data_IF_418357489676
#
_entry.id   IF_418357489676
#
_cell.length_a   1.000
_cell.length_b   1.000
_cell.length_c   1.000
_cell.angle_alpha   90.00
_cell.angle_beta   90.00
_cell.angle_gamma   90.00
#
_symmetry.space_group_name_H-M   'P 1'
#
loop_
_entity.id
_entity.type
_entity.pdbx_description
1 polymer ?
#
# COMPACT_ATOMS: atom_id res chain seq x y z
N UNK A 1 -19.62 -30.55 13.92
CA UNK A 1 -19.27 -29.18 12.85
C UNK A 1 -18.32 -29.00 12.83
N UNK A 2 -17.30 -29.30 12.15
CA UNK A 2 -15.62 -29.03 11.78
C UNK A 2 -15.98 -27.94 10.91
N UNK A 3 -15.51 -26.49 11.57
CA UNK A 3 -15.53 -25.54 10.36
C UNK A 3 -13.91 -25.73 9.88
N UNK A 4 -14.02 -26.47 8.74
CA UNK A 4 -12.96 -26.77 7.83
C UNK A 4 -11.74 -25.18 8.02
N UNK A 5 -10.73 -25.71 8.23
CA UNK A 5 -9.40 -25.11 8.03
C UNK A 5 -8.79 -24.36 7.11
N UNK A 6 -9.84 -24.60 5.85
CA UNK A 6 -9.54 -23.93 4.72
C UNK A 6 -10.18 -22.71 4.36
N UNK A 7 -11.15 -22.56 5.29
CA UNK A 7 -12.00 -21.12 5.12
C UNK A 7 -10.79 -20.11 5.84
N UNK A 8 -10.61 -20.41 7.10
CA UNK A 8 -9.77 -19.43 7.62
C UNK A 8 -8.41 -19.10 7.28
N UNK A 9 -8.02 -19.79 6.04
CA UNK A 9 -6.64 -19.01 5.36
C UNK A 9 -6.83 -18.70 4.05
N UNK A 10 -8.11 -18.01 3.71
CA UNK A 10 -8.39 -17.43 2.47
C UNK A 10 -9.22 -16.41 3.28
N UNK A 11 -9.07 -15.86 4.39
CA UNK A 11 -9.96 -14.32 4.81
C UNK A 11 -8.51 -13.85 5.31
N UNK A 12 -7.62 -14.60 5.24
CA UNK A 12 -6.15 -13.81 6.15
C UNK A 12 -5.49 -12.96 5.12
N UNK A 13 -5.73 -13.40 3.55
CA UNK A 13 -5.43 -12.65 2.42
C UNK A 13 -5.87 -11.44 1.95
N UNK A 14 -7.48 -11.28 2.04
CA UNK A 14 -7.80 -10.07 1.43
C UNK A 14 -7.45 -8.83 2.62
N UNK A 15 -7.75 -8.93 4.14
CA UNK A 15 -7.53 -8.08 5.22
C UNK A 15 -6.23 -7.44 4.96
N UNK A 16 -4.99 -8.45 4.36
CA UNK A 16 -3.72 -7.76 4.29
C UNK A 16 -3.50 -7.10 2.56
N UNK A 17 -4.40 -7.34 1.53
CA UNK A 17 -4.11 -6.18 0.34
C UNK A 17 -5.12 -5.07 0.78
N UNK A 18 -5.93 -4.87 1.59
CA UNK A 18 -6.97 -3.82 1.75
C UNK A 18 -6.40 -2.99 2.50
N UNK A 19 -5.33 -3.67 3.56
CA UNK A 19 -4.30 -2.94 4.19
C UNK A 19 -3.23 -2.17 3.50
N UNK A 20 -2.60 -2.36 2.42
CA UNK A 20 -1.78 -1.84 1.31
C UNK A 20 -2.51 -1.05 0.66
N UNK A 21 -3.74 -1.43 -0.07
CA UNK A 21 -4.38 -0.25 -1.08
C UNK A 21 -5.03 0.84 0.17
N UNK A 22 -5.10 0.38 1.49
CA UNK A 22 -5.02 2.07 2.54
C UNK A 22 -4.01 2.74 2.57
N UNK A 23 -2.81 2.30 2.64
CA UNK A 23 -1.64 2.44 3.02
C UNK A 23 -1.36 3.14 1.54
N UNK A 24 -1.32 2.86 0.20
CA UNK A 24 -1.21 3.38 -0.98
C UNK A 24 -1.75 4.77 -1.23
N UNK A 25 -3.13 4.74 -0.64
CA UNK A 25 -3.95 6.03 -1.45
C UNK A 25 -4.01 6.81 0.09
N UNK A 26 -3.00 6.35 1.30
CA UNK A 26 -2.55 7.75 2.05
C UNK A 26 -1.77 8.07 2.10
N UNK A 27 -0.16 7.72 1.02
CA UNK A 27 1.20 7.98 0.71
C UNK A 27 0.72 8.97 -0.42
N UNK A 28 -0.47 8.31 -1.54
CA UNK A 28 -0.47 9.64 -2.47
C UNK A 28 -0.92 10.57 -2.34
N UNK A 29 -1.68 10.72 -1.22
CA UNK A 29 -2.44 11.82 -0.91
C UNK A 29 -1.18 12.77 -0.61
N UNK A 30 -0.19 12.09 0.85
CA UNK A 30 0.47 12.94 0.93
C UNK A 30 1.77 13.21 0.30
N UNK A 31 2.07 12.66 -0.92
CA UNK A 31 2.90 12.87 -1.73
C UNK A 31 2.39 14.52 -2.71
N UNK A 32 0.95 13.83 -2.83
CA UNK A 32 0.38 15.07 -3.41
C UNK A 32 0.45 16.90 -2.43
N UNK A 33 0.31 16.74 -1.42
CA UNK A 33 0.44 17.85 -0.32
C UNK A 33 1.95 18.11 -0.14
N UNK A 34 2.86 17.52 -0.33
CA UNK A 34 4.14 17.77 -0.17
C UNK A 34 4.48 18.32 -1.82
N UNK A 35 4.02 17.53 -2.66
CA UNK A 35 4.43 18.14 -4.16
C UNK A 35 4.12 19.70 -4.57
N UNK A 36 2.82 20.06 -3.86
CA UNK A 36 1.96 21.44 -4.02
C UNK A 36 2.85 22.40 -3.05
N UNK A 37 3.65 21.76 -2.18
CA UNK A 37 3.59 23.34 -1.01
C UNK A 37 5.29 22.89 -1.07
N UNK A 38 5.92 21.90 -1.77
CA UNK A 38 7.27 21.64 -1.59
C UNK A 38 7.93 22.12 -3.17
N UNK A 39 7.15 21.30 -4.23
CA UNK A 39 7.36 21.31 -5.51
C UNK A 39 8.42 19.80 -5.49
N UNK A 40 8.82 19.37 -6.57
CA UNK A 40 9.20 18.16 -7.58
C UNK A 40 10.28 17.39 -6.95
N UNK A 41 11.38 18.48 -6.48
CA UNK A 41 12.82 18.08 -6.32
C UNK A 41 12.67 18.19 -4.62
N UNK A 42 11.98 18.52 -3.92
CA UNK A 42 12.02 18.15 -2.35
C UNK A 42 12.49 16.99 -2.04
N UNK A 43 13.49 16.99 -1.06
CA UNK A 43 13.96 15.71 -0.75
C UNK A 43 12.73 14.89 0.28
N UNK A 44 11.75 15.61 0.63
CA UNK A 44 10.93 15.12 1.04
C UNK A 44 9.60 14.63 0.51
N UNK A 45 9.53 15.15 -0.76
CA UNK A 45 8.78 14.46 -1.73
C UNK A 45 9.37 13.48 -2.26
N UNK A 46 10.83 13.37 -2.53
CA UNK A 46 11.21 12.36 -3.03
C UNK A 46 11.39 10.71 -2.90
N UNK A 47 11.40 11.57 -0.68
CA UNK A 47 11.24 10.11 0.45
C UNK A 47 9.31 9.67 0.29
N UNK A 48 8.38 10.31 0.22
CA UNK A 48 7.36 10.19 -0.06
C UNK A 48 7.30 9.16 -1.06
N UNK A 49 8.05 9.74 -2.46
CA UNK A 49 7.74 8.91 -3.35
C UNK A 49 8.24 7.72 -3.58
N UNK A 50 9.19 7.76 -2.76
CA UNK A 50 10.08 5.99 -2.72
C UNK A 50 9.14 5.54 -1.73
N UNK A 51 8.39 5.74 -0.91
CA UNK A 51 7.64 5.06 0.04
C UNK A 51 6.50 4.82 -0.70
N UNK A 52 5.81 5.23 -1.11
CA UNK A 52 4.80 5.12 -2.23
C UNK A 52 5.08 3.94 -3.40
N UNK A 53 6.15 3.68 -4.03
CA UNK A 53 6.60 2.97 -4.67
C UNK A 53 6.97 1.14 -3.96
N UNK A 54 7.53 1.34 -3.06
CA UNK A 54 7.80 0.74 -1.99
C UNK A 54 6.45 -0.38 -1.49
N UNK A 55 5.19 0.72 -1.34
CA UNK A 55 3.95 0.07 -1.03
C UNK A 55 3.22 -0.34 -2.10
N UNK A 56 3.47 -0.08 -3.86
CA UNK A 56 2.99 -0.22 -4.78
C UNK A 56 3.71 -1.91 -4.78
N UNK A 57 4.84 -1.90 -4.88
CA UNK A 57 5.51 -2.78 -5.09
C UNK A 57 5.36 -4.02 -4.56
N UNK A 58 4.88 -3.53 -2.95
CA UNK A 58 4.09 -5.02 -2.36
C UNK A 58 2.89 -5.50 -2.70
N UNK A 59 2.07 -4.34 -2.96
CA UNK A 59 1.00 -4.85 -3.35
C UNK A 59 0.67 -5.43 -4.94
N UNK A 60 1.88 -5.31 -5.77
CA UNK A 60 2.21 -6.30 -6.77
C UNK A 60 2.99 -7.45 -6.50
N UNK A 61 3.28 -7.66 -5.63
CA UNK A 61 4.08 -9.01 -5.43
C UNK A 61 2.26 -9.81 -4.82
N UNK A 62 1.60 -9.24 -4.32
CA UNK A 62 0.89 -9.98 -3.49
C UNK A 62 -0.49 -10.40 -4.70
N UNK A 63 -0.58 -9.77 -5.64
CA UNK A 63 -1.26 -9.93 -6.52
C UNK A 63 -0.99 -10.69 -7.64
N UNK A 64 0.28 -10.91 -8.17
CA UNK A 64 0.61 -11.71 -9.16
C UNK A 64 0.86 -13.12 -9.03
N UNK A 65 0.83 -13.68 -7.38
CA UNK A 65 0.74 -14.68 -6.92
C UNK A 65 -0.31 -15.22 -6.87
#
# INVERSE_FOLDING_TARGET
MNITTFEISFVSEEQDLDSIIVSIEILRRRLADLVERKGNLDPEVLAASQELDDALNEYYKRIEH
#
